data_IF_199414126715
#
_entry.id   IF_199414126715
#
_cell.length_a   1.000
_cell.length_b   1.000
_cell.length_c   1.000
_cell.angle_alpha   90.00
_cell.angle_beta   90.00
_cell.angle_gamma   90.00
#
_symmetry.space_group_name_H-M   'P 1'
#
loop_
_entity.id
_entity.type
_entity.pdbx_description
1 polymer ?
#
# COMPACT_ATOMS: atom_id res chain seq x y z
N UNK A 1 3.80 -0.79 11.36
CA UNK A 1 2.17 -0.65 11.49
C UNK A 1 1.60 0.15 12.15
N UNK A 2 0.76 1.28 11.95
CA UNK A 2 0.31 1.79 13.00
C UNK A 2 -1.33 1.13 13.13
N UNK A 3 -2.15 1.32 14.26
CA UNK A 3 -3.23 0.35 14.68
C UNK A 3 -4.24 1.88 15.18
N UNK A 4 -5.34 2.04 14.38
CA UNK A 4 -6.29 3.08 15.08
C UNK A 4 -7.43 2.08 15.60
N UNK A 5 -8.01 2.17 16.76
CA UNK A 5 -9.25 1.62 16.90
C UNK A 5 -10.13 2.34 17.44
N UNK A 6 -11.49 2.95 16.47
CA UNK A 6 -12.53 3.98 16.62
C UNK A 6 -14.06 3.20 15.94
N UNK A 7 -14.93 3.51 16.68
CA UNK A 7 -16.11 3.31 15.99
C UNK A 7 -16.97 4.58 15.18
N UNK A 8 -16.19 6.06 15.04
CA UNK A 8 -16.44 7.46 14.50
C UNK A 8 -15.43 7.42 13.05
N UNK A 9 -15.83 8.13 12.44
CA UNK A 9 -14.67 9.29 11.70
C UNK A 9 -13.82 9.99 12.08
N UNK A 10 -14.35 10.85 12.77
CA UNK A 10 -13.69 12.10 13.36
C UNK A 10 -11.97 12.17 13.53
N UNK A 11 -11.61 10.82 14.73
CA UNK A 11 -10.43 10.54 15.15
C UNK A 11 -9.92 10.38 13.76
N UNK A 12 -9.80 9.21 13.15
CA UNK A 12 -9.62 8.38 11.99
C UNK A 12 -8.86 9.81 10.94
N UNK A 13 -10.29 10.57 10.82
CA UNK A 13 -9.89 11.81 9.55
C UNK A 13 -8.54 13.09 10.15
N UNK A 14 -8.50 13.10 11.81
CA UNK A 14 -7.41 14.02 12.06
C UNK A 14 -6.25 12.94 11.83
N UNK A 15 -5.97 12.18 12.24
CA UNK A 15 -4.75 11.36 12.31
C UNK A 15 -4.36 10.89 10.91
N UNK A 16 -5.56 10.77 9.78
CA UNK A 16 -4.93 10.82 8.49
C UNK A 16 -4.06 12.28 8.19
N UNK A 17 -4.78 13.06 8.52
CA UNK A 17 -4.39 14.49 8.13
C UNK A 17 -3.19 15.14 8.72
N UNK A 18 -3.34 14.23 10.20
CA UNK A 18 -1.46 14.76 11.24
C UNK A 18 -0.56 14.00 10.80
N UNK A 19 -1.22 12.62 10.67
CA UNK A 19 0.34 11.65 11.06
C UNK A 19 0.15 10.40 9.55
N UNK A 20 -0.25 10.36 8.73
CA UNK A 20 -1.36 9.27 7.94
C UNK A 20 -0.14 8.89 7.24
N UNK A 21 0.68 9.76 6.50
CA UNK A 21 2.43 9.67 6.18
C UNK A 21 3.59 9.01 6.62
N UNK A 22 3.16 9.18 7.47
CA UNK A 22 4.24 8.63 8.79
C UNK A 22 4.18 6.86 8.79
N UNK A 23 3.28 6.39 8.47
CA UNK A 23 2.45 4.80 8.44
C UNK A 23 3.03 4.23 6.95
N UNK A 24 3.31 3.03 6.69
CA UNK A 24 3.22 2.52 5.62
C UNK A 24 2.23 1.58 5.29
N UNK A 25 1.38 1.20 6.77
CA UNK A 25 -0.10 0.98 6.62
C UNK A 25 -0.56 1.28 7.66
N UNK A 26 -1.78 2.02 7.69
CA UNK A 26 -2.84 1.62 9.16
C UNK A 26 -3.46 1.01 8.66
N UNK A 27 -3.48 0.20 10.05
CA UNK A 27 -4.40 -0.99 10.19
C UNK A 27 -6.39 -0.16 11.60
N UNK A 28 -7.55 0.17 10.96
CA UNK A 28 -8.37 0.66 11.66
C UNK A 28 -9.40 -0.64 11.85
N UNK A 29 -9.79 -0.51 13.42
CA UNK A 29 -10.26 -1.38 13.97
C UNK A 29 -11.68 -0.71 14.40
N UNK A 30 -12.94 -2.14 14.83
CA UNK A 30 -13.90 -0.82 15.22
C UNK A 30 -14.44 -2.16 16.45
N UNK A 31 -15.48 -2.42 16.92
CA UNK A 31 -16.76 -3.28 17.52
C UNK A 31 -17.23 -3.82 16.19
N UNK A 32 -17.60 -3.37 15.35
CA UNK A 32 -17.95 -3.89 14.57
C UNK A 32 -17.40 -4.81 13.38
N UNK A 33 -16.16 -4.76 13.40
CA UNK A 33 -15.42 -5.69 12.82
C UNK A 33 -14.22 -6.87 13.10
N UNK A 34 -14.34 -6.77 15.13
CA UNK A 34 -13.25 -6.72 15.72
C UNK A 34 -13.38 -8.67 15.53
N UNK A 35 -14.56 -8.55 15.49
CA UNK A 35 -14.08 -10.78 15.08
C UNK A 35 -13.86 -11.29 13.76
N UNK A 36 -13.79 -9.91 12.58
CA UNK A 36 -13.73 -10.77 11.50
C UNK A 36 -12.41 -10.56 10.89
N UNK A 37 -11.59 -9.24 11.24
CA UNK A 37 -10.31 -9.06 10.97
C UNK A 37 -9.03 -9.60 11.36
N UNK A 38 -8.67 -9.81 10.56
CA UNK A 38 -7.03 -10.86 11.11
C UNK A 38 -6.08 -10.41 12.04
N UNK A 39 -6.48 -9.12 12.33
CA UNK A 39 -5.56 -8.54 13.48
C UNK A 39 -4.66 -7.34 12.83
N UNK A 40 -4.04 -6.38 13.27
CA UNK A 40 -3.44 -5.09 13.28
C UNK A 40 -1.93 -5.79 12.82
N UNK A 41 -1.22 -7.14 13.35
CA UNK A 41 0.12 -7.67 12.87
C UNK A 41 0.23 -8.69 11.74
N UNK A 42 -1.02 -9.12 11.59
CA UNK A 42 -1.15 -9.60 10.38
C UNK A 42 -1.15 -9.11 9.03
N UNK A 43 0.44 -9.75 7.99
CA UNK A 43 0.80 -9.21 6.70
C UNK A 43 0.16 -10.13 5.73
N UNK A 44 -0.73 -9.32 5.17
CA UNK A 44 -1.66 -9.63 3.74
C UNK A 44 -0.97 -9.46 2.53
N UNK A 45 -0.47 -10.71 1.88
CA UNK A 45 -0.16 -10.38 0.17
C UNK A 45 -0.29 -9.39 -0.67
N UNK A 46 -1.44 -9.07 -0.44
CA UNK A 46 -2.42 -8.20 -1.40
C UNK A 46 -1.94 -6.64 -1.00
N UNK A 47 -1.52 -6.44 0.35
CA UNK A 47 -1.48 -4.77 0.96
C UNK A 47 -0.10 -4.55 1.04
N UNK A 48 0.56 -3.63 0.86
CA UNK A 48 1.58 -2.80 1.24
C UNK A 48 1.99 -2.99 2.18
N UNK A 49 3.27 -3.78 2.46
CA UNK A 49 4.23 -3.74 3.87
C UNK A 49 5.60 -3.27 3.79
N UNK A 50 5.65 -2.59 4.77
CA UNK A 50 6.96 -1.36 4.74
C UNK A 50 6.51 0.00 5.42
N UNK A 51 7.40 0.89 5.08
CA UNK A 51 7.12 2.05 5.51
C UNK A 51 8.67 3.75 5.49
N UNK A 52 8.14 4.39 5.86
CA UNK A 52 9.10 5.18 6.19
C UNK A 52 9.97 5.26 6.74
N UNK A 53 10.91 6.33 6.96
CA UNK A 53 11.71 7.02 7.76
C UNK A 53 12.67 5.38 8.77
N UNK A 54 12.74 5.29 9.65
CA UNK A 54 13.22 4.45 10.56
C UNK A 54 12.60 3.01 10.34
N UNK A 55 11.31 2.49 9.37
CA UNK A 55 11.13 1.49 9.01
C UNK A 55 11.66 0.96 7.66
N UNK A 56 12.62 1.96 6.84
CA UNK A 56 13.90 1.51 5.90
C UNK A 56 13.30 2.45 4.79
N UNK A 57 11.86 2.74 4.39
CA UNK A 57 11.17 3.50 3.45
C UNK A 57 11.27 2.46 1.99
N UNK A 58 11.41 1.18 2.60
CA UNK A 58 11.08 -0.07 1.57
C UNK A 58 9.53 -0.08 1.51
N UNK A 59 9.02 -0.54 0.20
CA UNK A 59 8.28 -1.31 -0.33
C UNK A 59 8.46 -2.86 -0.83
N UNK A 60 6.93 -3.77 0.18
CA UNK A 60 7.09 -4.88 -0.35
C UNK A 60 5.70 -5.31 -0.64
N UNK A 61 5.25 -6.88 -1.13
CA UNK A 61 4.09 -7.36 -0.91
C UNK A 61 3.12 -6.60 -2.25
N UNK A 62 2.14 -5.83 -1.56
CA UNK A 62 1.55 -4.74 -2.30
C UNK A 62 0.63 -5.54 -3.57
N UNK A 63 0.52 -6.53 -3.57
CA UNK A 63 0.25 -7.67 -4.93
C UNK A 63 0.84 -7.42 -6.36
N UNK A 64 0.42 -6.59 -7.23
CA UNK A 64 1.11 -6.54 -8.34
C UNK A 64 1.63 -5.18 -8.40
N UNK A 65 2.11 -4.37 -7.01
CA UNK A 65 2.60 -2.78 -6.99
C UNK A 65 3.88 -3.46 -6.73
N UNK A 66 4.07 -4.60 -5.83
CA UNK A 66 5.47 -5.69 -5.77
C UNK A 66 6.25 -6.08 -6.58
N UNK A 67 5.76 -6.29 -7.30
CA UNK A 67 6.34 -6.67 -9.19
C UNK A 67 7.19 -5.46 -9.42
N UNK A 68 6.76 -4.07 -8.94
CA UNK A 68 7.70 -2.87 -10.12
C UNK A 68 9.06 -2.98 -9.25
N UNK A 69 9.39 -3.52 -8.00
CA UNK A 69 10.66 -3.77 -7.78
C UNK A 69 11.53 -4.91 -8.38
N UNK A 70 10.42 -5.90 -9.36
CA UNK A 70 11.83 -6.50 -10.05
C UNK A 70 11.74 -6.31 -11.80
N UNK A 71 10.82 -5.45 -11.99
CA UNK A 71 10.70 -4.62 -13.36
C UNK A 71 12.21 -3.85 -13.70
N UNK A 72 12.03 -4.00 -15.31
CA UNK A 72 12.92 -2.62 -16.31
C UNK A 72 11.76 -2.18 -16.37
N UNK A 73 12.12 -0.88 -16.37
CA UNK A 73 10.87 -0.39 -17.05
C UNK A 73 11.21 0.96 -17.64
N UNK A 74 10.72 0.72 -19.08
CA UNK A 74 11.34 1.29 -19.83
C UNK A 74 9.84 2.76 -20.57
N UNK A 75 9.63 3.87 -20.63
CA UNK A 75 9.01 4.23 -21.79
C UNK A 75 9.26 4.57 -23.00
N UNK A 76 8.64 4.15 -23.71
CA UNK A 76 8.69 3.38 -25.22
C UNK A 76 7.77 4.34 -25.95
N UNK A 77 7.78 5.19 -26.81
CA UNK A 77 7.07 6.63 -27.84
C UNK A 77 8.12 6.38 -29.02
N UNK A 78 7.19 5.80 -29.99
CA UNK A 78 7.76 6.18 -31.81
C UNK A 78 6.76 5.69 -32.83
N UNK A 79 7.20 5.37 -34.02
CA UNK A 79 5.89 5.43 -34.82
C UNK A 79 5.61 4.26 -34.44
N UNK A 80 4.05 3.69 -35.41
CA UNK A 80 2.98 3.14 -34.09
C UNK A 80 3.35 1.50 -35.44
N UNK A 81 3.79 1.22 -36.24
CA UNK A 81 3.58 0.41 -37.13
C UNK A 81 5.15 -0.26 -36.38
N UNK A 82 6.11 0.33 -36.43
CA UNK A 82 7.49 -0.45 -35.80
C UNK A 82 7.43 -0.94 -34.24
N UNK A 83 6.18 -0.22 -33.24
CA UNK A 83 6.54 -0.49 -32.05
C UNK A 83 4.85 -1.72 -32.04
N UNK A 84 3.86 -1.81 -32.77
CA UNK A 84 3.47 -2.82 -33.15
C UNK A 84 4.07 -4.11 -33.28
N UNK A 85 4.91 -4.02 -34.46
CA UNK A 85 5.31 -5.38 -35.04
C UNK A 85 6.55 -6.28 -33.87
N UNK A 86 7.38 -4.70 -33.06
CA UNK A 86 8.15 -5.64 -32.19
C UNK A 86 7.52 -5.88 -30.80
N UNK A 87 6.23 -5.82 -30.35
CA UNK A 87 5.40 -6.36 -29.36
C UNK A 87 4.58 -7.67 -29.54
N UNK A 88 4.41 -7.50 -30.93
CA UNK A 88 3.43 -8.44 -30.86
C UNK A 88 1.79 -8.22 -31.00
#
# INVERSE_FOLDING_TARGET
VTSLYVDGPETLSAYLAAGGATSGRLYVGSEKVAAQLPGSGTTLPAMLHGGPGRAGGGEELGGLSGLTLYQQRLALTGDRALVDRALG
#
